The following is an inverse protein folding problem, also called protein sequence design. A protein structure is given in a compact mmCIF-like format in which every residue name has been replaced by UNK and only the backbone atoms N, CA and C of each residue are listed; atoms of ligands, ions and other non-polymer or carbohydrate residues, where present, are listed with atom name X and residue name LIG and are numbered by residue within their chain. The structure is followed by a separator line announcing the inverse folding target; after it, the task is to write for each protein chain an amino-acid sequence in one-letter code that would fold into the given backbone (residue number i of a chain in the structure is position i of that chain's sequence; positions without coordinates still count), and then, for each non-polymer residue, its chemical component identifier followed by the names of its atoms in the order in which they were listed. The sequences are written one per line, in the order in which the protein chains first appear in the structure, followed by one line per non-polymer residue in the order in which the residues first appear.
data_IF_456007261493
#
_entry.id   IF_456007261493
#
_cell.length_a   1.000
_cell.length_b   1.000
_cell.length_c   1.000
_cell.angle_alpha   90.00
_cell.angle_beta   90.00
_cell.angle_gamma   90.00
#
_symmetry.space_group_name_H-M   'P 1'
#
loop_
_entity.id
_entity.type
_entity.pdbx_description
1 polymer ?
#
# COMPACT_ATOMS: atom_id res chain seq x y z
N UNK A 1 15.70 9.72 -1.27
CA UNK A 1 15.40 8.34 -1.72
C UNK A 1 14.17 8.50 -1.56
N UNK A 2 13.48 7.62 -2.59
CA UNK A 2 11.36 7.97 -2.73
C UNK A 2 11.20 6.23 -2.13
N UNK A 3 10.13 6.24 -1.83
CA UNK A 3 9.92 4.98 -1.44
C UNK A 3 9.27 4.23 -2.85
N UNK A 4 9.68 2.41 -2.59
CA UNK A 4 9.31 1.97 -3.83
C UNK A 4 10.76 1.45 -4.81
N UNK A 5 11.74 2.41 -4.07
CA UNK A 5 13.42 2.33 -4.75
C UNK A 5 14.31 1.72 -3.43
N UNK A 6 13.75 1.10 -2.81
CA UNK A 6 15.14 0.21 -1.41
C UNK A 6 15.13 -1.03 -2.32
N UNK A 7 13.76 -1.76 -2.56
CA UNK A 7 13.56 -3.47 -3.00
C UNK A 7 13.81 -3.54 -4.08
N UNK A 8 14.25 -4.65 -4.30
CA UNK A 8 14.31 -5.20 -5.53
C UNK A 8 12.97 -5.25 -6.18
N UNK A 9 12.01 -5.68 -5.74
CA UNK A 9 10.98 -5.44 -6.33
C UNK A 9 9.83 -4.52 -5.08
N UNK A 10 8.75 -3.44 -5.84
CA UNK A 10 7.78 -2.23 -4.99
C UNK A 10 7.15 -2.55 -5.86
N UNK A 11 5.76 -2.54 -5.26
CA UNK A 11 4.25 -2.67 -5.79
C UNK A 11 3.23 -1.43 -4.77
N UNK A 12 2.52 -0.32 -5.82
CA UNK A 12 1.58 0.37 -5.57
C UNK A 12 0.33 -0.16 -5.57
N UNK A 13 -0.37 0.54 -4.82
CA UNK A 13 -2.02 -0.19 -5.36
C UNK A 13 -2.68 1.21 -5.62
N UNK A 14 -3.17 1.30 -6.82
CA UNK A 14 -4.40 2.78 -6.81
C UNK A 14 -5.74 2.00 -6.72
N UNK A 15 -6.04 1.56 -6.01
CA UNK A 15 -7.26 1.35 -5.17
C UNK A 15 -8.55 2.23 -4.95
N UNK A 16 -9.64 2.25 -4.57
CA UNK A 16 -10.22 4.13 -4.99
C UNK A 16 -9.76 4.83 -3.26
N UNK A 17 -9.48 4.03 -2.35
CA UNK A 17 -8.92 5.01 -1.42
C UNK A 17 -7.90 5.44 -1.24
N UNK A 18 -7.30 5.21 -2.14
CA UNK A 18 -5.91 5.35 -2.18
C UNK A 18 -5.47 6.75 -2.16
N UNK A 19 -3.89 6.93 -2.28
CA UNK A 19 -3.66 8.84 -2.49
C UNK A 19 -3.96 9.49 -4.18
N UNK A 20 -3.57 8.36 -4.91
CA UNK A 20 -3.94 8.49 -6.36
C UNK A 20 -4.62 7.62 -6.90
N UNK A 21 -5.81 7.15 -7.62
CA UNK A 21 -6.85 6.21 -7.61
C UNK A 21 -7.16 5.92 -9.37
N UNK A 22 -7.42 4.35 -9.65
CA UNK A 22 -8.04 4.55 -10.96
C UNK A 22 -9.46 3.38 -11.05
N UNK A 23 -10.08 3.59 -9.15
CA UNK A 23 -10.83 2.78 -8.89
C UNK A 23 -10.18 1.54 -8.77
N UNK A 24 -9.96 0.83 -9.67
CA UNK A 24 -8.94 -0.33 -9.41
C UNK A 24 -7.87 -0.37 -9.64
N UNK A 25 -6.50 -1.22 -9.41
CA UNK A 25 -5.34 -1.25 -10.40
C UNK A 25 -4.15 -1.34 -9.29
N UNK A 26 -2.81 -1.05 -9.97
CA UNK A 26 -1.71 -1.20 -9.44
C UNK A 26 -0.63 -1.15 -10.30
N UNK A 27 0.89 -0.92 -9.66
CA UNK A 27 1.63 -0.46 -10.40
C UNK A 27 2.87 -1.57 -9.49
N UNK A 28 4.06 -2.52 -10.05
CA UNK A 28 4.80 -3.05 -9.65
C UNK A 28 6.22 -2.46 -10.55
N UNK A 29 7.37 -2.07 -9.93
CA UNK A 29 8.23 -1.95 -9.82
C UNK A 29 9.42 -2.84 -9.88
N UNK A 30 10.49 -2.79 -10.63
CA UNK A 30 11.86 -3.79 -10.49
C UNK A 30 13.04 -3.53 -10.85
N UNK A 31 13.94 -3.30 -10.19
CA UNK A 31 15.46 -3.19 -10.94
C UNK A 31 15.86 -3.98 -11.98
N UNK A 32 15.89 -5.14 -12.12
CA UNK A 32 15.91 -6.09 -12.83
C UNK A 32 15.50 -6.24 -14.00
N UNK A 33 16.09 -6.16 -15.60
CA UNK A 33 14.89 -6.76 -16.35
C UNK A 33 14.60 -7.64 -16.78
N UNK A 34 15.24 -8.67 -15.82
CA UNK A 34 14.89 -10.20 -16.09
C UNK A 34 13.37 -10.65 -15.17
N UNK A 35 13.30 -9.17 -13.96
CA UNK A 35 12.33 -9.64 -13.33
C UNK A 35 10.87 -8.90 -13.90
N UNK A 36 11.19 -7.69 -14.89
CA UNK A 36 10.61 -7.30 -15.61
C UNK A 36 9.86 -7.96 -16.07
N UNK A 37 10.33 -9.15 -17.37
CA UNK A 37 9.66 -9.75 -18.09
C UNK A 37 9.28 -11.08 -17.37
N UNK A 38 9.26 -11.93 -16.56
CA UNK A 38 8.64 -12.81 -15.51
C UNK A 38 7.82 -11.48 -14.89
N UNK A 39 7.09 -10.57 -14.48
CA UNK A 39 5.96 -9.71 -14.15
C UNK A 39 5.50 -9.65 -15.17
N UNK A 40 5.76 -9.05 -16.71
CA UNK A 40 4.95 -8.87 -17.73
C UNK A 40 4.56 -10.58 -18.12
N UNK A 41 4.82 -11.48 -18.20
CA UNK A 41 4.33 -12.74 -18.11
C UNK A 41 3.48 -13.05 -17.09
N UNK A 42 3.24 -12.74 -15.77
CA UNK A 42 2.88 -13.20 -14.60
C UNK A 42 1.35 -12.84 -15.00
N UNK A 43 1.39 -11.19 -15.03
CA UNK A 43 0.36 -10.42 -15.41
C UNK A 43 -0.79 -10.86 -16.41
N UNK A 44 -0.40 -11.41 -17.26
CA UNK A 44 -0.98 -11.86 -18.36
C UNK A 44 -0.89 -13.80 -18.75
N UNK A 45 -1.38 -14.22 -17.63
CA UNK A 45 -1.90 -15.37 -18.10
C UNK A 45 -0.36 -16.59 -17.90
N UNK A 46 0.79 -15.50 -17.81
CA UNK A 46 2.01 -16.32 -18.06
C UNK A 46 2.81 -16.56 -19.63
N UNK A 47 1.60 -15.61 -20.70
CA UNK A 47 2.54 -15.40 -21.81
C UNK A 47 3.77 -15.03 -21.68
N UNK A 48 4.42 -15.35 -23.12
CA UNK A 48 5.36 -15.03 -23.67
C UNK A 48 5.17 -13.98 -24.41
N UNK A 49 4.01 -13.53 -25.09
CA UNK A 49 3.93 -12.24 -26.06
C UNK A 49 4.76 -11.39 -26.11
N UNK A 50 4.95 -10.62 -24.72
CA UNK A 50 5.20 -8.99 -24.55
C UNK A 50 7.27 -9.41 -24.26
N UNK A 51 7.38 -10.98 -24.19
CA UNK A 51 8.94 -10.69 -23.72
C UNK A 51 9.61 -11.41 -24.92
N UNK A 52 10.57 -11.29 -25.26
CA UNK A 52 11.64 -12.08 -26.56
C UNK A 52 12.08 -13.29 -25.67
N UNK A 53 11.57 -14.32 -25.53
CA UNK A 53 11.60 -15.80 -25.12
C UNK A 53 11.65 -16.53 -26.30
N UNK A 54 11.19 -16.21 -27.05
CA UNK A 54 11.19 -17.05 -28.33
C UNK A 54 12.42 -16.98 -29.24
N UNK A 55 13.17 -15.81 -28.90
CA UNK A 55 13.94 -15.57 -30.11
C UNK A 55 15.21 -16.44 -29.59
N UNK A 56 15.43 -16.97 -28.38
CA UNK A 56 16.25 -17.80 -27.87
C UNK A 56 16.22 -19.43 -28.04
N UNK A 57 14.77 -19.65 -27.25
CA UNK A 57 14.07 -21.02 -27.44
C UNK A 57 13.05 -21.36 -28.52
N UNK A 58 14.02 -21.93 -29.32
CA UNK A 58 13.36 -22.84 -31.11
C UNK A 58 12.46 -23.98 -30.46
N UNK A 59 11.66 -23.22 -29.38
CA UNK A 59 10.47 -24.21 -29.45
C UNK A 59 9.62 -24.95 -30.75
N UNK A 60 9.55 -25.69 -31.50
CA UNK A 60 9.22 -26.29 -32.69
C UNK A 60 7.60 -26.38 -32.69
N UNK A 61 7.22 -26.28 -31.91
CA UNK A 61 5.53 -27.11 -31.67
C UNK A 61 4.77 -26.86 -31.01
N UNK A 62 5.11 -25.19 -30.36
CA UNK A 62 4.12 -24.23 -29.67
C UNK A 62 3.68 -23.13 -30.90
N UNK A 63 2.40 -22.88 -31.14
CA UNK A 63 1.98 -21.66 -31.60
C UNK A 63 2.60 -20.69 -30.90
N UNK A 64 3.14 -19.24 -31.27
CA UNK A 64 4.19 -18.28 -30.90
C UNK A 64 3.07 -17.42 -29.84
N UNK A 65 1.77 -17.13 -30.30
CA UNK A 65 0.70 -16.42 -29.79
C UNK A 65 0.18 -17.14 -28.30
N UNK A 66 0.58 -18.39 -28.33
CA UNK A 66 -0.32 -18.89 -26.89
C UNK A 66 0.86 -19.97 -26.83
N UNK A 67 2.06 -19.13 -26.44
CA UNK A 67 2.80 -20.16 -25.96
C UNK A 67 3.08 -19.47 -24.04
N UNK A 68 2.78 -20.19 -23.15
CA UNK A 68 3.01 -19.96 -22.04
C UNK A 68 3.86 -20.54 -20.97
N UNK A 69 4.61 -19.49 -20.49
CA UNK A 69 6.36 -19.92 -19.85
C UNK A 69 6.38 -19.94 -18.70
N UNK A 70 4.85 -18.84 -17.61
CA UNK A 70 4.53 -19.13 -16.32
C UNK A 70 3.76 -19.48 -16.22
N UNK A 71 3.06 -19.70 -14.97
CA UNK A 71 1.65 -19.99 -14.23
C UNK A 71 1.22 -18.56 -13.74
N UNK A 72 0.51 -17.85 -14.14
CA UNK A 72 0.38 -15.90 -14.49
C UNK A 72 -1.52 -16.28 -13.98
N UNK A 73 -1.45 -14.94 -13.84
CA UNK A 73 -2.65 -14.26 -13.47
C UNK A 73 -3.38 -13.46 -14.72
N UNK A 74 -4.65 -12.91 -14.58
CA UNK A 74 -5.39 -11.44 -15.14
C UNK A 74 -5.16 -10.27 -14.42
N UNK A 75 -3.89 -9.66 -14.41
CA UNK A 75 -3.52 -8.51 -13.45
C UNK A 75 -3.81 -7.58 -14.43
N UNK A 76 -3.75 -7.47 -15.54
CA UNK A 76 -3.99 -6.35 -16.85
C UNK A 76 -4.77 -5.19 -16.28
N UNK A 77 -4.31 -4.04 -16.02
CA UNK A 77 -4.82 -2.74 -16.20
C UNK A 77 -5.76 -2.56 -17.46
N UNK A 78 -6.68 -2.12 -17.59
CA UNK A 78 -7.58 -1.58 -18.78
C UNK A 78 -7.05 -0.08 -19.36
N UNK A 79 -7.49 0.27 -20.22
CA UNK A 79 -7.22 1.55 -20.82
C UNK A 79 -7.85 2.10 -20.33
N UNK A 80 -8.97 1.95 -19.67
CA UNK A 80 -10.02 3.23 -19.21
C UNK A 80 -9.57 3.80 -17.37
N UNK A 81 -8.79 2.95 -17.02
CA UNK A 81 -8.21 2.50 -15.86
C UNK A 81 -7.26 3.65 -15.47
N UNK A 82 -6.32 3.38 -16.94
CA UNK A 82 -4.86 4.43 -17.24
C UNK A 82 -5.29 5.36 -17.11
N UNK A 83 -6.46 5.42 -18.43
CA UNK A 83 -6.77 7.46 -18.28
C UNK A 83 -7.37 7.97 -16.86
N UNK A 84 -8.21 7.38 -16.27
CA UNK A 84 -8.15 7.65 -15.07
C UNK A 84 -7.10 8.32 -14.18
N UNK A 85 -5.81 7.44 -14.38
CA UNK A 85 -4.72 7.53 -13.25
C UNK A 85 -3.65 8.57 -13.47
N UNK A 86 -4.14 9.17 -15.19
CA UNK A 86 -3.21 9.99 -15.90
C UNK A 86 -3.78 11.32 -15.43
N UNK A 87 -5.03 11.41 -14.75
CA UNK A 87 -4.89 12.89 -14.14
C UNK A 87 -4.74 13.07 -12.80
N UNK A 88 -4.89 11.89 -12.21
CA UNK A 88 -4.95 11.64 -10.83
C UNK A 88 -3.25 12.44 -10.22
N UNK A 89 -2.38 11.41 -11.33
CA UNK A 89 -1.01 11.92 -11.07
C UNK A 89 -0.35 13.29 -11.05
N UNK A 90 -1.29 13.91 -11.97
CA UNK A 90 -1.37 15.36 -12.03
C UNK A 90 -1.28 16.05 -10.64
N UNK A 91 -2.09 15.75 -10.18
CA UNK A 91 -3.03 16.17 -8.73
C UNK A 91 -1.63 16.10 -7.88
N UNK A 92 -0.81 14.62 -7.37
CA UNK A 92 -0.04 14.31 -6.42
C UNK A 92 0.38 15.06 -5.49
N UNK A 93 1.27 16.10 -5.86
CA UNK A 93 1.65 17.05 -4.86
C UNK A 93 1.14 18.08 -4.39
N UNK A 94 -0.52 18.51 -4.97
CA UNK A 94 -1.15 18.89 -4.03
C UNK A 94 -2.00 18.53 -3.37
N UNK A 95 -2.15 17.17 -3.94
CA UNK A 95 -2.74 16.25 -2.54
C UNK A 95 -2.04 15.93 -1.45
N UNK A 96 -0.67 16.12 -1.60
CA UNK A 96 0.31 15.92 -0.46
C UNK A 96 0.33 17.01 0.22
N UNK A 97 0.46 18.14 -0.27
CA UNK A 97 0.66 19.51 0.90
C UNK A 97 -0.57 19.79 1.30
N UNK A 98 -2.12 19.55 0.71
CA UNK A 98 -3.38 19.66 1.51
C UNK A 98 -3.07 18.74 2.30
N UNK A 99 -2.79 16.92 2.41
CA UNK A 99 -2.49 16.59 3.78
C UNK A 99 -1.74 16.69 4.84
N UNK A 100 -0.82 17.17 3.80
CA UNK A 100 0.62 17.93 5.27
C UNK A 100 -0.09 19.00 6.11
N UNK A 101 -0.38 19.87 5.12
CA UNK A 101 -1.27 21.49 6.04
C UNK A 101 -2.16 20.97 6.76
N UNK A 102 -3.29 19.95 6.40
CA UNK A 102 -4.51 19.58 7.69
C UNK A 102 -3.59 18.44 8.66
N UNK A 103 -2.79 17.92 8.44
CA UNK A 103 -2.45 16.92 9.57
C UNK A 103 -1.23 18.02 10.39
N UNK A 104 -0.82 19.29 10.23
CA UNK A 104 -0.36 19.85 11.15
C UNK A 104 -1.02 20.60 11.49
N UNK A 105 -2.27 21.68 11.08
CA UNK A 105 -2.84 22.00 11.78
C UNK A 105 -3.61 21.06 13.09
N UNK A 106 -4.26 20.11 12.73
CA UNK A 106 -4.89 19.17 13.97
C UNK A 106 -3.82 18.41 15.00
N UNK A 107 -2.61 18.19 14.34
CA UNK A 107 -1.51 18.31 15.18
C UNK A 107 -1.03 19.33 16.37
N UNK A 108 -1.18 20.85 15.76
CA UNK A 108 -0.97 21.76 16.10
C UNK A 108 -2.20 21.74 17.17
N UNK A 109 -3.33 21.88 17.17
CA UNK A 109 -4.51 22.19 17.93
C UNK A 109 -4.16 21.11 19.39
N UNK A 110 -4.37 20.01 18.63
CA UNK A 110 -4.48 18.03 19.40
C UNK A 110 -3.10 18.60 21.08
N UNK A 111 -2.04 19.43 20.48
CA UNK A 111 -1.06 19.48 21.23
C UNK A 111 -0.93 20.87 22.09
N UNK A 112 -1.73 21.71 21.63
CA UNK A 112 -2.11 22.85 22.51
C UNK A 112 -3.06 22.61 23.63
N UNK A 113 -3.81 21.67 23.16
CA UNK A 113 -4.70 21.33 24.05
C UNK A 113 -4.29 20.14 25.42
N UNK A 114 -4.16 20.73 26.81
CA UNK A 114 -3.42 20.03 27.88
C UNK A 114 -3.76 18.31 27.98
N UNK A 115 -5.18 18.47 28.06
CA UNK A 115 -5.74 17.04 28.43
C UNK A 115 -5.43 16.29 26.83
N UNK A 116 -5.62 16.45 25.68
CA UNK A 116 -4.96 15.90 24.67
C UNK A 116 -3.92 15.72 24.54
N UNK A 117 -2.92 16.30 24.83
CA UNK A 117 -1.34 16.35 25.06
C UNK A 117 -0.97 15.48 25.92
N UNK A 118 -1.98 15.25 26.70
CA UNK A 118 -1.39 13.99 27.82
C UNK A 118 -1.64 12.95 27.85
N UNK A 119 -3.07 12.21 26.85
CA UNK A 119 -4.02 11.27 26.28
C UNK A 119 -3.36 10.68 25.54
N UNK A 120 -2.88 11.47 24.24
CA UNK A 120 -2.30 10.87 23.19
C UNK A 120 -0.87 10.67 23.19
N UNK A 121 -0.69 9.98 22.55
CA UNK A 121 0.68 9.59 22.06
C UNK A 121 0.35 10.01 20.31
N UNK A 122 1.30 11.12 20.07
CA UNK A 122 1.31 11.65 18.47
C UNK A 122 2.45 10.94 17.78
N UNK A 123 2.25 10.55 16.32
CA UNK A 123 2.91 9.78 16.00
C UNK A 123 4.00 11.03 14.99
N UNK A 124 5.51 10.97 15.20
CA UNK A 124 5.93 12.07 15.05
C UNK A 124 6.25 11.79 13.44
N UNK A 125 6.82 12.73 12.47
CA UNK A 125 7.68 12.49 11.11
C UNK A 125 9.36 12.07 11.51
N UNK A 126 9.21 11.29 10.79
CA UNK A 126 11.10 10.84 10.61
C UNK A 126 11.53 12.17 9.71
N UNK A 127 12.59 13.09 10.60
CA UNK A 127 12.98 14.82 10.26
C UNK A 127 13.25 14.71 8.87
N UNK A 128 13.69 13.43 8.44
CA UNK A 128 14.07 13.23 6.88
C UNK A 128 12.89 12.93 5.87
N UNK A 129 12.09 12.64 6.11
CA UNK A 129 11.32 12.05 5.42
C UNK A 129 9.55 13.05 5.11
N UNK A 130 9.89 13.18 3.58
CA UNK A 130 8.24 14.11 3.38
C UNK A 130 7.27 12.76 3.10
N UNK A 131 6.65 13.22 4.21
CA UNK A 131 5.22 12.30 4.43
C UNK A 131 4.13 12.79 3.56
N UNK A 132 3.31 11.92 3.17
CA UNK A 132 1.73 12.47 2.78
C UNK A 132 0.86 11.21 3.49
N UNK A 133 0.23 12.09 4.50
CA UNK A 133 -0.56 11.45 5.56
C UNK A 133 -1.70 11.18 4.55
N UNK A 134 -2.03 9.65 5.13
CA UNK A 134 -3.33 9.33 4.42
C UNK A 134 -4.32 9.26 5.67
N UNK A 135 -3.93 9.72 6.80
CA UNK A 135 -5.14 9.68 7.72
C UNK A 135 -4.06 10.51 8.54
N UNK A 136 -5.08 11.22 9.96
CA UNK A 136 -4.25 11.17 11.16
C UNK A 136 -4.30 10.01 12.55
N UNK A 137 -3.17 9.56 12.49
CA UNK A 137 -3.24 8.55 13.31
C UNK A 137 -3.29 9.14 15.12
N UNK A 138 -3.97 8.01 16.02
CA UNK A 138 -4.12 9.07 17.03
C UNK A 138 -4.09 7.70 18.00
N UNK A 139 -2.84 7.23 18.57
CA UNK A 139 -2.54 6.65 19.87
C UNK A 139 -2.85 6.74 20.80
N UNK A 140 -4.11 6.46 21.99
CA UNK A 140 -4.58 6.63 23.34
C UNK A 140 -3.75 6.43 24.56
N UNK A 141 -3.25 6.81 25.12
CA UNK A 141 -2.69 6.41 26.66
C UNK A 141 -3.40 5.33 27.32
N UNK A 142 -3.43 4.31 27.75
CA UNK A 142 -3.72 3.57 28.87
C UNK A 142 -5.28 3.49 28.84
N UNK A 143 -6.04 3.38 27.98
CA UNK A 143 -6.90 3.39 27.34
C UNK A 143 -7.28 1.78 27.27
N UNK A 144 -8.15 0.71 27.54
CA UNK A 144 -8.92 -0.13 26.97
C UNK A 144 -9.93 -0.22 25.71
N UNK A 145 -9.87 -1.42 25.01
CA UNK A 145 -10.40 -1.08 23.71
C UNK A 145 -11.98 -0.92 23.84
N UNK A 146 -12.73 -1.23 25.25
CA UNK A 146 -14.21 -1.25 25.27
C UNK A 146 -14.50 0.72 24.93
N UNK A 147 -13.49 1.52 25.85
CA UNK A 147 -13.73 2.92 26.41
C UNK A 147 -13.19 3.68 24.50
N UNK A 148 -11.98 2.96 23.76
CA UNK A 148 -11.62 3.40 22.52
C UNK A 148 -13.01 3.39 21.66
N UNK A 149 -13.62 2.22 21.58
CA UNK A 149 -14.65 2.40 20.43
C UNK A 149 -15.98 3.11 20.94
N UNK A 150 -16.02 3.78 22.45
CA UNK A 150 -17.07 4.63 22.87
C UNK A 150 -16.74 5.86 21.91
N UNK A 151 -15.38 6.20 22.03
CA UNK A 151 -14.89 7.56 21.73
C UNK A 151 -15.55 7.38 20.07
N UNK A 152 -14.78 6.64 19.78
CA UNK A 152 -15.12 6.37 17.94
C UNK A 152 -16.24 6.74 17.82
N UNK A 153 -17.15 5.92 18.43
CA UNK A 153 -19.08 6.04 18.10
C UNK A 153 -19.24 7.26 18.33
N UNK A 154 -18.51 8.35 19.71
CA UNK A 154 -18.95 9.56 19.78
C UNK A 154 -18.85 10.56 18.60
N UNK A 155 -17.40 10.00 17.77
CA UNK A 155 -16.87 10.90 16.71
C UNK A 155 -17.84 10.53 15.40
N UNK A 156 -18.49 9.37 15.33
CA UNK A 156 -19.13 9.23 14.07
C UNK A 156 -20.45 10.01 14.65
N UNK A 157 -20.90 10.13 15.42
CA UNK A 157 -22.45 10.73 15.74
C UNK A 157 -22.12 12.43 15.27
N UNK A 158 -20.68 12.56 15.36
CA UNK A 158 -20.32 14.39 15.18
C UNK A 158 -19.76 14.33 13.47
N UNK A 159 -20.42 13.30 13.15
CA UNK A 159 -19.49 13.26 11.29
C UNK A 159 -17.91 12.78 10.98
N UNK A 160 -17.37 12.14 12.18
CA UNK A 160 -15.99 12.72 12.04
C UNK A 160 -15.95 10.74 11.79
N UNK A 161 -15.51 10.29 10.67
CA UNK A 161 -14.99 8.92 10.17
C UNK A 161 -13.99 8.47 10.93
N UNK A 162 -13.69 7.29 11.31
CA UNK A 162 -12.21 7.01 12.45
C UNK A 162 -12.46 5.08 11.71
N UNK A 163 -11.00 4.72 11.62
CA UNK A 163 -10.47 3.74 11.44
C UNK A 163 -9.56 2.94 12.06
N UNK A 164 -9.57 1.87 12.94
CA UNK A 164 -8.40 1.17 13.51
C UNK A 164 -7.46 1.26 12.51
N UNK A 165 -6.16 1.09 12.94
CA UNK A 165 -4.87 1.08 12.10
C UNK A 165 -5.02 -0.58 11.41
N UNK A 166 -5.42 -0.55 10.54
CA UNK A 166 -6.19 -1.66 9.87
C UNK A 166 -6.18 -3.02 10.40
N UNK A 167 -5.30 -3.79 9.99
CA UNK A 167 -5.44 -5.59 11.01
C UNK A 167 -4.81 -5.20 12.30
N UNK A 168 -3.73 -4.52 12.42
CA UNK A 168 -2.81 -4.20 13.36
C UNK A 168 -1.88 -5.66 13.09
N UNK A 169 -1.26 -6.08 14.58
CA UNK A 169 -0.34 -7.07 14.14
C UNK A 169 -1.23 -8.10 13.04
N UNK A 170 -0.91 -8.47 12.45
CA UNK A 170 -1.46 -9.71 10.88
C UNK A 170 -0.82 -11.75 11.70
N UNK A 171 -0.06 -11.28 12.63
CA UNK A 171 0.06 -12.87 13.23
C UNK A 171 -1.17 -13.10 14.19
N UNK A 172 -1.90 -11.91 14.30
CA UNK A 172 -3.20 -11.71 15.39
C UNK A 172 -4.35 -12.69 14.69
N UNK A 173 -4.27 -11.88 13.70
CA UNK A 173 -5.66 -12.62 12.50
C UNK A 173 -5.63 -13.73 12.29
N UNK A 174 -7.22 -14.53 12.03
CA UNK A 174 -6.96 -15.77 11.96
C UNK A 174 -6.46 -16.47 10.47
N UNK A 175 -6.55 -15.85 9.91
CA UNK A 175 -5.72 -15.99 8.27
C UNK A 175 -4.11 -16.43 8.67
N UNK A 176 -3.24 -15.93 9.55
CA UNK A 176 -2.03 -16.36 9.88
C UNK A 176 -1.63 -18.10 10.33
N UNK A 177 -3.28 -18.69 10.97
CA UNK A 177 -3.09 -19.72 11.21
C UNK A 177 -3.02 -20.66 10.22
N UNK A 178 -3.45 -20.40 8.89
CA UNK A 178 -3.57 -20.90 7.86
C UNK A 178 -2.48 -21.51 6.89
N UNK A 179 -1.53 -20.46 6.89
CA UNK A 179 0.16 -20.22 6.48
C UNK A 179 1.34 -20.95 8.00
N UNK A 180 0.83 -21.41 9.23
CA UNK A 180 1.51 -22.02 9.87
C UNK A 180 2.74 -20.58 10.42
N UNK A 181 2.40 -19.59 10.48
CA UNK A 181 3.24 -18.78 10.73
C UNK A 181 4.15 -18.51 12.24
N UNK A 182 4.71 -18.85 12.37
CA UNK A 182 5.53 -19.01 13.47
C UNK A 182 6.19 -17.46 14.04
N UNK A 183 5.49 -16.86 15.48
CA UNK A 183 6.28 -15.17 15.82
C UNK A 183 7.55 -15.21 15.91
N UNK A 184 8.10 -16.24 15.96
CA UNK A 184 9.48 -16.49 16.09
C UNK A 184 10.83 -16.38 14.79
N UNK A 185 9.73 -16.38 13.51
CA UNK A 185 10.42 -16.39 12.26
C UNK A 185 10.42 -15.04 11.35
N UNK A 186 9.34 -14.75 12.07
CA UNK A 186 8.65 -13.37 11.25
C UNK A 186 9.83 -12.06 11.76
N UNK A 187 9.92 -12.55 13.09
CA UNK A 187 10.87 -11.12 13.82
C UNK A 187 12.62 -11.21 13.45
N UNK A 188 12.87 -12.56 13.29
CA UNK A 188 13.90 -12.50 12.44
C UNK A 188 14.32 -12.50 10.89
N UNK A 189 13.62 -12.35 10.64
CA UNK A 189 13.46 -11.15 9.07
C UNK A 189 13.24 -10.25 9.08
N UNK A 190 12.82 -9.30 10.04
CA UNK A 190 12.33 -7.77 9.88
C UNK A 190 13.43 -7.00 10.47
N UNK A 191 14.35 -8.02 11.29
CA UNK A 191 15.53 -7.21 12.05
C UNK A 191 16.93 -7.68 11.13
N UNK A 192 16.79 -8.63 9.76
CA UNK A 192 17.99 -8.54 8.60
C UNK A 192 17.74 -7.78 7.62
#
# INVERSE_FOLDING_TARGET
KYLGSYGSISSFSFYFSHHITSGEGGLVLCKNYSDYKILLSLRAHGWSREIDYLKKNKSKNFNKLFNFINLGYNLRLTDIQAALLFNQVKKIDKYRNNRLHNYNLINKVFREDKFLNDNIIFVTNYSKAEISWFNFPIILKKIKNKKRDMICEKLYKLGIETRPIISGNFLNQPAAKLYNLNKRQILFQILK
#
